data_IF_573689868786
#
_entry.id   IF_573689868786
#
_cell.length_a   1.000
_cell.length_b   1.000
_cell.length_c   1.000
_cell.angle_alpha   90.00
_cell.angle_beta   90.00
_cell.angle_gamma   90.00
#
_symmetry.space_group_name_H-M   'P 1'
#
loop_
_entity.id
_entity.type
_entity.pdbx_description
1 polymer ?
#
# COMPACT_ATOMS: atom_id res chain seq x y z
N UNK A 1 21.21 14.27 -34.34
CA UNK A 1 19.96 13.72 -35.09
C UNK A 1 19.93 12.75 -33.78
N UNK A 2 18.66 13.13 -33.06
CA UNK A 2 18.04 12.31 -32.22
C UNK A 2 16.96 11.44 -32.88
N UNK A 3 17.04 10.05 -32.85
CA UNK A 3 15.97 9.17 -33.52
C UNK A 3 15.05 9.23 -32.90
N UNK A 4 13.22 9.95 -33.73
CA UNK A 4 12.51 10.06 -33.52
C UNK A 4 11.65 8.67 -33.30
N UNK A 5 12.30 8.07 -32.33
CA UNK A 5 11.83 7.10 -32.02
C UNK A 5 10.28 7.03 -31.51
N UNK A 6 9.25 6.74 -31.56
CA UNK A 6 7.82 7.15 -30.86
C UNK A 6 8.14 6.51 -29.32
N UNK A 7 7.44 7.45 -28.34
CA UNK A 7 7.05 7.21 -27.04
C UNK A 7 7.09 5.83 -26.70
N UNK A 8 7.91 5.12 -25.89
CA UNK A 8 7.53 3.98 -25.03
C UNK A 8 6.22 4.29 -24.00
N UNK A 9 5.10 3.18 -24.36
CA UNK A 9 3.92 3.84 -23.77
C UNK A 9 3.78 2.43 -22.87
N UNK A 10 3.30 2.37 -21.58
CA UNK A 10 3.06 1.36 -20.67
C UNK A 10 1.68 1.38 -20.72
N UNK A 11 1.01 0.38 -20.37
CA UNK A 11 -0.62 0.63 -19.89
C UNK A 11 -0.65 -0.39 -18.58
N UNK A 12 -0.87 0.25 -17.37
CA UNK A 12 -1.36 -0.16 -16.50
C UNK A 12 -2.41 -0.39 -15.18
N UNK A 13 -2.88 -1.80 -15.22
CA UNK A 13 -4.42 -1.93 -14.76
C UNK A 13 -4.11 -2.56 -13.74
N UNK A 14 -4.71 -1.76 -12.54
CA UNK A 14 -4.90 -2.10 -10.91
C UNK A 14 -6.27 -2.51 -10.12
N UNK A 15 -6.30 -3.73 -9.82
CA UNK A 15 -8.14 -3.83 -9.32
C UNK A 15 -7.65 -5.20 -8.56
N UNK A 16 -6.25 -4.87 -7.26
CA UNK A 16 -6.50 -5.82 -6.38
C UNK A 16 -7.34 -6.11 -4.65
N UNK A 17 -8.15 -4.62 -4.66
CA UNK A 17 -8.75 -4.44 -3.71
C UNK A 17 -10.55 -4.06 -4.23
N UNK A 18 -10.42 -2.97 -3.89
CA UNK A 18 -12.12 -2.04 -3.98
C UNK A 18 -11.39 -0.70 -4.82
N UNK A 19 -10.12 -0.09 -5.70
CA UNK A 19 -10.30 0.53 -6.75
C UNK A 19 -10.19 -0.12 -7.89
N UNK A 20 -10.76 0.54 -8.77
CA UNK A 20 -10.10 0.34 -10.25
C UNK A 20 -9.78 0.87 -10.83
N UNK A 21 -8.37 0.62 -11.50
CA UNK A 21 -7.51 1.85 -12.32
C UNK A 21 -7.16 1.81 -13.30
N UNK A 22 -6.68 2.27 -13.80
CA UNK A 22 -5.80 2.49 -15.57
C UNK A 22 -5.34 3.30 -15.18
N UNK A 23 -4.04 3.36 -15.90
CA UNK A 23 -2.90 4.49 -16.35
C UNK A 23 -2.03 4.07 -17.57
N UNK A 24 -2.01 5.28 -18.47
CA UNK A 24 -0.78 4.94 -19.63
C UNK A 24 0.68 6.03 -18.81
N UNK A 25 1.42 5.51 -18.79
CA UNK A 25 2.38 6.13 -18.38
C UNK A 25 3.59 5.86 -19.22
N UNK A 26 4.24 6.65 -19.79
CA UNK A 26 5.37 6.74 -20.42
C UNK A 26 6.66 6.42 -19.62
N UNK A 27 8.07 5.97 -20.85
CA UNK A 27 9.08 5.28 -20.16
C UNK A 27 10.04 6.15 -19.26
N UNK A 28 9.86 7.43 -19.19
CA UNK A 28 10.57 8.73 -17.92
C UNK A 28 9.69 8.25 -16.65
N UNK A 29 8.90 7.75 -16.63
CA UNK A 29 7.54 7.92 -15.76
C UNK A 29 6.49 8.73 -15.87
N UNK A 30 6.08 9.76 -16.69
CA UNK A 30 4.95 10.76 -16.69
C UNK A 30 4.14 10.11 -17.26
N UNK A 31 2.92 10.08 -16.61
CA UNK A 31 1.67 10.13 -16.55
C UNK A 31 1.09 10.77 -17.31
N UNK A 32 0.50 9.90 -19.08
CA UNK A 32 -0.33 11.05 -19.89
C UNK A 32 -1.55 10.72 -19.41
N UNK A 33 -2.35 9.51 -18.62
CA UNK A 33 -3.79 9.85 -18.95
C UNK A 33 -3.80 8.59 -17.22
N UNK A 34 -4.95 9.19 -16.49
CA UNK A 34 -5.06 7.91 -15.74
C UNK A 34 -6.40 8.06 -15.14
N UNK A 35 -7.10 7.04 -14.49
CA UNK A 35 -8.79 7.03 -13.85
C UNK A 35 -8.48 5.96 -12.97
N UNK A 36 -9.61 6.48 -11.79
CA UNK A 36 -9.27 5.92 -10.31
C UNK A 36 -11.04 5.92 -10.45
N UNK A 37 -11.93 4.79 -10.15
CA UNK A 37 -13.38 4.47 -9.93
C UNK A 37 -12.97 3.42 -8.48
N UNK A 38 -12.94 4.10 -7.72
CA UNK A 38 -13.02 4.21 -5.62
C UNK A 38 -14.48 3.28 -5.52
N UNK A 39 -14.86 2.39 -4.53
CA UNK A 39 -16.05 1.37 -4.45
C UNK A 39 -16.13 1.61 -2.94
N UNK A 40 -15.43 2.59 -2.21
CA UNK A 40 -15.46 3.79 -0.52
C UNK A 40 -17.31 3.15 -0.45
N UNK A 41 -18.11 3.70 -1.37
CA UNK A 41 -19.91 3.99 -1.31
C UNK A 41 -20.26 2.60 -1.01
N UNK A 42 -19.88 1.89 -1.69
CA UNK A 42 -20.33 0.09 -1.77
C UNK A 42 -19.94 -0.97 -0.27
N UNK A 43 -18.68 -0.30 0.33
CA UNK A 43 -18.71 -0.82 1.19
C UNK A 43 -19.25 -0.12 2.04
N UNK A 44 -18.91 1.47 2.35
CA UNK A 44 -19.31 1.81 3.46
C UNK A 44 -20.58 1.34 4.65
N UNK A 45 -21.66 0.92 3.83
CA UNK A 45 -23.15 0.16 5.04
C UNK A 45 -22.35 -1.33 5.63
N UNK A 46 -21.00 -2.08 5.12
CA UNK A 46 -20.94 -3.08 5.67
C UNK A 46 -19.44 -2.60 6.35
N UNK A 47 -19.14 -1.60 6.64
CA UNK A 47 -18.15 -1.84 7.41
C UNK A 47 -16.54 -1.56 6.79
N UNK A 48 -16.89 -2.14 5.63
CA UNK A 48 -15.18 -2.70 4.97
C UNK A 48 -15.76 -3.73 3.65
N UNK A 49 -14.44 -3.39 2.87
CA UNK A 49 -14.21 -4.38 1.48
C UNK A 49 -15.35 -6.16 1.98
N UNK A 50 -16.51 -6.09 0.96
CA UNK A 50 -17.31 -7.09 0.74
C UNK A 50 -16.25 -7.96 -0.62
N UNK A 51 -15.65 -8.97 -0.76
CA UNK A 51 -15.20 -9.66 -1.57
C UNK A 51 -15.93 -9.73 -2.76
N UNK A 52 -17.25 -9.95 -2.69
CA UNK A 52 -18.30 -10.14 -4.11
C UNK A 52 -18.72 -9.12 -4.93
N UNK A 53 -19.12 -7.92 -3.61
CA UNK A 53 -19.31 -6.90 -4.12
C UNK A 53 -17.95 -6.00 -4.94
N UNK A 54 -16.74 -6.37 -4.72
CA UNK A 54 -15.84 -5.72 -5.11
C UNK A 54 -15.69 -6.12 -6.54
N UNK A 55 -15.76 -7.44 -6.59
CA UNK A 55 -15.31 -8.32 -7.72
C UNK A 55 -16.45 -8.09 -9.02
N UNK A 56 -17.86 -7.84 -8.77
CA UNK A 56 -18.92 -7.06 -9.52
C UNK A 56 -18.47 -5.92 -10.21
N UNK A 57 -18.16 -4.89 -9.22
CA UNK A 57 -17.64 -3.55 -9.44
C UNK A 57 -16.80 -3.37 -10.49
N UNK A 58 -15.71 -4.09 -10.02
CA UNK A 58 -14.65 -4.31 -10.96
C UNK A 58 -14.99 -4.91 -12.36
N UNK A 59 -15.81 -5.65 -12.83
CA UNK A 59 -16.41 -6.23 -14.00
C UNK A 59 -16.96 -4.90 -14.72
N UNK A 60 -17.92 -4.43 -14.01
CA UNK A 60 -18.84 -3.25 -14.60
C UNK A 60 -18.00 -2.28 -14.96
N UNK A 61 -16.65 -1.66 -14.24
CA UNK A 61 -15.91 -0.77 -14.22
C UNK A 61 -14.29 -0.78 -15.07
N UNK A 62 -13.96 -1.84 -15.46
CA UNK A 62 -12.68 -2.14 -15.74
C UNK A 62 -12.56 -1.52 -17.15
N UNK A 63 -13.44 -1.81 -17.82
CA UNK A 63 -13.79 -1.25 -19.31
C UNK A 63 -13.82 0.17 -19.73
N UNK A 64 -14.65 0.59 -18.94
CA UNK A 64 -14.80 1.84 -18.58
C UNK A 64 -13.44 2.84 -18.48
N UNK A 65 -12.75 2.12 -17.23
CA UNK A 65 -11.93 3.00 -17.18
C UNK A 65 -10.21 2.83 -17.54
N UNK A 66 -10.54 2.04 -18.41
CA UNK A 66 -9.04 1.86 -19.31
C UNK A 66 -9.50 2.96 -20.46
N UNK A 67 -10.53 3.16 -21.05
CA UNK A 67 -10.94 3.66 -21.73
C UNK A 67 -10.87 5.13 -21.32
N UNK A 68 -11.27 5.55 -20.34
CA UNK A 68 -10.98 7.03 -20.35
C UNK A 68 -9.83 7.19 -19.72
N UNK A 69 -8.57 6.46 -19.37
CA UNK A 69 -7.38 6.34 -19.09
C UNK A 69 -6.00 6.64 -20.78
N UNK A 70 -6.91 5.91 -21.52
CA UNK A 70 -6.32 5.76 -22.73
C UNK A 70 -6.33 7.27 -24.08
N UNK A 71 -8.21 7.49 -23.17
CA UNK A 71 -8.78 8.75 -24.34
C UNK A 71 -8.09 10.28 -23.48
N UNK A 72 -7.65 10.29 -22.53
CA UNK A 72 -6.81 11.33 -21.59
C UNK A 72 -5.03 11.36 -22.55
N UNK A 73 -5.16 9.86 -22.57
CA UNK A 73 -3.47 9.99 -22.90
C UNK A 73 -3.52 10.44 -24.28
N UNK A 74 -4.39 10.36 -25.34
CA UNK A 74 -4.53 10.39 -26.92
C UNK A 74 -3.86 9.65 -27.76
N UNK A 75 -4.81 8.19 -27.48
CA UNK A 75 -3.74 6.95 -27.49
C UNK A 75 -4.35 6.04 -27.94
N UNK A 76 -4.18 5.16 -28.70
CA UNK A 76 -5.34 3.55 -28.95
C UNK A 76 -4.31 2.64 -28.28
N UNK A 77 -4.70 1.61 -28.33
CA UNK A 77 -3.70 -0.01 -27.77
C UNK A 77 -2.83 -0.23 -28.76
N UNK A 78 -2.88 0.17 -29.70
CA UNK A 78 -1.57 -0.25 -30.86
C UNK A 78 -0.21 0.46 -30.92
N UNK A 79 -0.72 1.55 -30.11
CA UNK A 79 0.25 3.16 -29.71
C UNK A 79 1.20 2.71 -28.83
N UNK A 80 0.56 1.27 -27.71
CA UNK A 80 0.89 0.84 -26.39
C UNK A 80 1.99 0.17 -26.66
N UNK A 81 3.53 -0.14 -25.61
CA UNK A 81 4.39 -1.20 -25.99
C UNK A 81 4.16 -2.08 -24.90
N UNK A 82 3.28 -1.56 -23.94
CA UNK A 82 3.36 -3.34 -22.77
C UNK A 82 1.57 -3.21 -22.23
N UNK A 83 1.51 -4.02 -21.86
CA UNK A 83 0.16 -4.18 -20.59
C UNK A 83 0.97 -4.52 -19.44
N UNK A 84 0.69 -4.07 -18.04
CA UNK A 84 1.18 -4.42 -16.84
C UNK A 84 -0.22 -4.67 -15.71
N UNK A 85 -0.61 -5.49 -15.00
CA UNK A 85 -1.12 -5.76 -14.65
C UNK A 85 -0.83 -6.21 -13.00
N UNK A 86 -1.50 -6.38 -11.92
CA UNK A 86 -1.47 -6.85 -10.70
C UNK A 86 -2.12 -8.11 -10.55
N UNK A 87 -0.96 -9.02 -10.77
CA UNK A 87 -1.71 -10.33 -10.12
C UNK A 87 -1.70 -10.93 -9.04
N UNK A 88 -1.22 -10.41 -8.00
CA UNK A 88 -0.70 -10.53 -6.20
C UNK A 88 -0.41 -9.08 -5.90
N UNK A 89 -0.38 -9.68 -4.41
CA UNK A 89 -1.61 -9.90 -3.63
C UNK A 89 -2.92 -9.29 -3.87
N UNK A 90 -3.73 -9.77 -3.55
CA UNK A 90 -5.51 -9.21 -3.51
C UNK A 90 -6.80 -10.31 -3.31
N UNK A 91 -8.02 -9.37 -3.82
CA UNK A 91 -8.76 -9.79 -3.05
C UNK A 91 -9.16 -10.88 -5.25
N UNK A 92 -8.91 -12.71 -4.68
CA UNK A 92 -9.22 -13.43 -5.88
C UNK A 92 -10.18 -12.97 -6.69
N UNK A 93 -11.43 -12.71 -6.62
CA UNK A 93 -12.49 -12.61 -7.54
C UNK A 93 -11.90 -10.74 -8.29
N UNK A 94 -11.28 -9.50 -7.61
CA UNK A 94 -10.80 -8.77 -7.78
C UNK A 94 -9.56 -8.79 -9.03
N UNK A 95 -8.71 -9.25 -8.60
CA UNK A 95 -7.32 -9.92 -9.40
C UNK A 95 -7.94 -10.27 -10.67
N UNK A 96 -8.92 -11.52 -10.79
CA UNK A 96 -9.12 -12.15 -11.39
C UNK A 96 -9.68 -11.21 -12.47
N UNK A 97 -10.22 -10.17 -12.49
CA UNK A 97 -11.20 -9.27 -13.28
C UNK A 97 -9.85 -8.56 -14.29
N UNK A 98 -9.35 -7.61 -13.20
CA UNK A 98 -8.39 -7.43 -13.75
C UNK A 98 -6.54 -7.75 -14.78
N UNK A 99 -6.54 -9.19 -14.75
CA UNK A 99 -5.80 -9.73 -15.22
C UNK A 99 -6.67 -10.70 -16.25
N UNK A 100 -7.70 -10.96 -16.19
CA UNK A 100 -8.61 -11.05 -17.53
C UNK A 100 -8.54 -10.50 -18.46
N UNK A 101 -8.93 -9.10 -18.23
CA UNK A 101 -8.87 -7.90 -18.93
C UNK A 101 -7.45 -7.24 -19.65
N UNK A 102 -6.70 -7.41 -19.07
CA UNK A 102 -4.95 -7.58 -19.10
C UNK A 102 -4.46 -8.59 -19.93
N UNK A 103 -4.74 -9.81 -20.24
CA UNK A 103 -4.52 -10.94 -20.75
C UNK A 103 -5.43 -10.57 -22.02
N UNK A 104 -6.66 -10.17 -22.16
CA UNK A 104 -7.44 -9.85 -23.34
C UNK A 104 -6.99 -8.87 -24.55
N UNK A 105 -6.75 -7.94 -23.74
CA UNK A 105 -5.84 -7.10 -24.18
C UNK A 105 -4.65 -7.34 -24.83
N UNK A 106 -3.44 -7.77 -24.09
CA UNK A 106 -2.26 -8.32 -24.71
C UNK A 106 -2.39 -9.05 -26.03
N UNK A 107 -3.67 -9.91 -25.84
CA UNK A 107 -3.56 -10.91 -27.16
C UNK A 107 -4.43 -9.54 -28.04
N UNK A 108 -5.08 -8.77 -27.99
CA UNK A 108 -6.01 -8.36 -28.79
C UNK A 108 -4.95 -7.23 -29.64
N UNK A 109 -4.19 -6.23 -29.07
CA UNK A 109 -3.05 -5.57 -28.84
C UNK A 109 -2.19 -6.39 -29.64
N UNK A 110 -1.67 -7.37 -29.35
CA UNK A 110 -0.19 -8.44 -29.65
C UNK A 110 0.53 -7.24 -28.78
N UNK A 111 0.66 -7.24 -28.24
CA UNK A 111 1.18 -6.64 -26.57
C UNK A 111 2.41 -7.72 -25.97
N UNK A 112 3.22 -7.12 -25.20
CA UNK A 112 3.90 -8.00 -24.12
C UNK A 112 2.81 -7.70 -22.74
N UNK A 113 2.41 -9.20 -21.76
CA UNK A 113 1.92 -8.78 -20.91
C UNK A 113 3.00 -9.18 -19.69
N UNK A 114 2.94 -8.05 -18.48
CA UNK A 114 3.87 -8.04 -17.21
C UNK A 114 2.53 -7.96 -16.07
N UNK A 115 3.13 -8.88 -15.39
CA UNK A 115 2.53 -8.94 -14.04
C UNK A 115 3.47 -8.63 -12.87
N UNK A 116 2.49 -8.42 -12.21
CA UNK A 116 3.07 -7.02 -11.28
C UNK A 116 2.82 -7.43 -9.39
N UNK A 117 3.74 -7.64 -8.87
CA UNK A 117 3.10 -7.70 -7.31
C UNK A 117 2.70 -5.66 -6.90
N UNK A 118 1.48 -6.30 -6.44
CA UNK A 118 0.84 -5.03 -5.74
C UNK A 118 1.86 -4.33 -4.72
N UNK A 119 2.44 -5.13 -3.84
CA UNK A 119 2.62 -4.64 -2.70
C UNK A 119 4.56 -3.78 -3.31
N UNK A 120 5.07 -4.81 -4.30
CA UNK A 120 6.41 -3.75 -5.08
C UNK A 120 5.86 -2.56 -5.35
N UNK A 121 5.08 -2.64 -6.00
CA UNK A 121 4.40 -1.42 -6.86
C UNK A 121 4.20 -0.19 -5.80
N UNK A 122 3.72 -0.59 -4.51
CA UNK A 122 3.73 0.53 -3.55
C UNK A 122 4.98 1.19 -3.11
N UNK A 123 5.85 -0.08 -2.93
CA UNK A 123 6.96 0.75 -2.42
C UNK A 123 7.82 1.19 -3.89
N UNK A 124 7.36 1.11 -5.16
CA UNK A 124 8.12 2.13 -6.18
C UNK A 124 7.52 3.13 -6.43
N UNK A 125 6.41 3.41 -5.68
CA UNK A 125 5.51 4.77 -5.75
C UNK A 125 6.70 5.69 -4.93
N UNK A 126 7.91 5.31 -4.12
CA UNK A 126 8.68 6.59 -3.68
C UNK A 126 9.47 6.40 -4.42
N UNK A 127 9.61 5.79 -5.79
CA UNK A 127 10.59 6.59 -7.14
C UNK A 127 10.26 7.47 -7.61
N UNK A 128 8.84 7.65 -8.07
CA UNK A 128 7.78 8.33 -8.66
C UNK A 128 7.62 10.20 -7.72
N UNK A 129 8.16 10.31 -7.15
CA UNK A 129 8.46 11.29 -6.27
C UNK A 129 9.56 12.51 -7.14
N UNK A 130 8.85 13.90 -7.02
CA UNK A 130 9.84 14.60 -7.60
C UNK A 130 10.93 15.11 -6.87
N UNK A 131 12.07 15.10 -7.52
CA UNK A 131 13.72 15.46 -6.87
C UNK A 131 14.16 13.89 -6.11
N UNK A 132 13.25 12.75 -6.46
CA UNK A 132 13.76 11.84 -6.15
C UNK A 132 14.97 10.81 -6.92
N UNK A 133 15.94 10.52 -6.02
CA UNK A 133 17.04 9.99 -7.47
C UNK A 133 16.99 9.15 -8.00
N UNK A 134 17.51 9.15 -9.18
CA UNK A 134 17.43 7.97 -10.30
C UNK A 134 17.32 6.46 -9.56
N UNK A 135 17.69 6.19 -8.77
CA UNK A 135 17.89 5.39 -7.87
C UNK A 135 18.03 5.11 -6.30
N UNK A 136 16.69 4.90 -5.57
CA UNK A 136 16.60 4.60 -4.18
C UNK A 136 16.79 3.41 -3.70
N UNK A 137 17.24 2.54 -4.33
CA UNK A 137 17.72 1.42 -4.05
C UNK A 137 19.27 1.39 -3.68
N UNK A 138 19.95 0.05 -2.97
CA UNK A 138 19.08 -0.50 -1.75
C UNK A 138 18.61 0.23 -0.78
N UNK A 139 17.43 -0.17 -0.38
CA UNK A 139 16.76 0.41 0.62
C UNK A 139 16.03 -0.68 1.68
N UNK A 140 15.37 -0.43 2.98
CA UNK A 140 14.38 -0.98 3.95
C UNK A 140 13.08 -0.37 3.28
N UNK A 141 12.07 -1.07 3.07
CA UNK A 141 10.62 -0.70 2.60
C UNK A 141 9.71 -1.18 3.64
N UNK A 142 8.95 -0.53 4.42
CA UNK A 142 7.41 -0.73 4.91
C UNK A 142 6.24 -0.43 4.21
N UNK A 143 5.53 -1.66 4.12
CA UNK A 143 4.24 -1.37 3.35
C UNK A 143 4.02 -1.42 4.53
N UNK A 144 2.32 -0.63 4.48
CA UNK A 144 1.41 -0.47 5.69
C UNK A 144 0.45 0.17 5.13
N UNK A 145 -0.61 -0.77 4.60
CA UNK A 145 -2.06 -0.79 4.10
C UNK A 145 -2.79 -0.98 4.83
N UNK A 146 -4.21 -1.14 4.70
CA UNK A 146 -5.56 -2.16 5.06
C UNK A 146 -5.58 -3.49 5.28
N UNK A 147 -4.85 -4.14 4.31
CA UNK A 147 -4.79 -5.25 4.22
C UNK A 147 -3.25 -5.84 4.17
N UNK A 148 -2.15 -4.77 4.13
CA UNK A 148 -0.95 -5.20 4.60
C UNK A 148 -0.31 -4.78 5.56
N UNK A 149 0.79 -5.22 6.04
CA UNK A 149 1.89 -4.29 7.37
C UNK A 149 3.09 -5.44 6.98
N UNK A 150 4.00 -5.10 6.06
CA UNK A 150 5.34 -5.95 5.87
C UNK A 150 6.55 -5.20 5.67
N UNK A 151 7.54 -5.62 6.39
CA UNK A 151 9.21 -5.15 6.07
C UNK A 151 10.01 -5.82 5.13
N UNK A 152 10.43 -5.62 4.16
CA UNK A 152 11.30 -5.88 2.98
C UNK A 152 12.91 -4.75 3.08
N UNK A 153 13.70 -6.13 2.90
CA UNK A 153 14.69 -5.44 1.83
C UNK A 153 14.82 -5.42 0.58
N UNK A 154 14.87 -4.07 0.35
CA UNK A 154 14.48 -3.47 -1.73
C UNK A 154 16.03 -3.96 -1.99
N UNK A 155 16.52 -4.61 -2.80
CA UNK A 155 18.18 -4.78 -3.39
C UNK A 155 17.72 -4.24 -4.87
N UNK A 156 16.95 -4.06 -5.51
CA UNK A 156 16.62 -3.59 -6.28
C UNK A 156 14.94 -3.28 -6.40
N UNK A 157 14.40 -2.46 -7.48
CA UNK A 157 13.06 -1.98 -7.55
C UNK A 157 12.23 -3.63 -7.79
N UNK A 158 12.83 -4.75 -8.39
CA UNK A 158 12.08 -5.66 -8.70
C UNK A 158 12.81 -6.94 -7.60
N UNK A 159 13.56 -6.48 -6.93
CA UNK A 159 14.13 -7.58 -6.30
C UNK A 159 14.07 -7.77 -4.92
N UNK A 160 13.33 -7.80 -4.12
CA UNK A 160 12.60 -7.74 -2.55
C UNK A 160 12.78 -9.10 -1.79
N UNK A 161 13.53 -8.69 -0.85
CA UNK A 161 13.29 -10.14 0.59
C UNK A 161 12.94 -9.97 1.33
N UNK A 162 12.10 -10.54 1.86
CA UNK A 162 10.73 -10.64 3.17
C UNK A 162 11.29 -10.47 4.18
N UNK A 163 11.45 -9.49 4.93
CA UNK A 163 11.92 -9.64 6.57
C UNK A 163 10.64 -10.39 7.73
N UNK A 164 9.58 -9.82 7.66
CA UNK A 164 8.97 -9.92 8.71
C UNK A 164 7.87 -9.38 7.91
N UNK A 165 6.49 -9.53 8.85
CA UNK A 165 5.01 -8.77 9.03
C UNK A 165 4.00 -9.11 9.73
N UNK A 166 2.83 -8.60 9.40
CA UNK A 166 1.73 -8.88 10.45
C UNK A 166 1.19 -10.33 10.59
N UNK A 167 1.68 -10.95 11.97
CA UNK A 167 0.91 -12.18 11.73
C UNK A 167 -0.74 -12.49 12.08
N UNK A 168 -1.48 -11.45 12.51
CA UNK A 168 -2.84 -10.89 12.49
C UNK A 168 -3.35 -9.94 11.42
N UNK A 169 -4.10 -9.02 12.62
CA UNK A 169 -4.27 -7.73 11.51
C UNK A 169 -3.64 -7.13 11.19
N UNK A 170 -3.58 -6.02 9.56
CA UNK A 170 -2.72 -5.32 9.53
C UNK A 170 -2.87 -3.98 10.37
N UNK A 171 -1.92 -2.95 9.96
CA UNK A 171 -2.30 -1.72 10.70
C UNK A 171 -3.50 -1.06 10.60
N UNK A 172 -3.72 -0.83 9.11
CA UNK A 172 -5.04 -0.13 8.69
C UNK A 172 -5.85 -0.90 9.18
N UNK A 173 -6.15 -2.05 8.53
CA UNK A 173 -7.29 -3.36 9.55
C UNK A 173 -7.79 -2.34 10.94
N UNK A 174 -6.57 -2.78 11.79
CA UNK A 174 -6.91 -2.38 13.19
C UNK A 174 -7.43 -1.03 13.38
N UNK A 175 -7.02 0.22 12.12
CA UNK A 175 -7.73 1.54 12.09
C UNK A 175 -9.02 1.34 11.90
N UNK A 176 -9.35 1.12 10.95
CA UNK A 176 -10.77 0.23 10.53
C UNK A 176 -11.64 -0.19 11.46
N UNK A 177 -11.10 -1.13 12.54
CA UNK A 177 -11.75 -1.97 13.67
C UNK A 177 -12.08 -1.00 14.66
N UNK A 178 -11.37 0.29 15.02
CA UNK A 178 -11.40 0.77 16.18
C UNK A 178 -12.06 1.75 15.71
N UNK A 179 -12.07 2.38 15.29
CA UNK A 179 -12.98 3.24 14.07
C UNK A 179 -14.60 2.62 13.98
N UNK A 180 -14.79 1.48 13.95
CA UNK A 180 -16.12 0.66 14.33
C UNK A 180 -16.35 0.30 15.12
N UNK A 181 -16.00 0.69 16.01
CA UNK A 181 -16.01 0.37 17.78
C UNK A 181 -16.51 1.41 18.91
N UNK A 182 -16.29 2.55 17.65
CA UNK A 182 -16.19 4.30 17.85
C UNK A 182 -17.32 4.54 17.35
N UNK A 183 -17.95 3.54 16.57
CA UNK A 183 -18.74 4.43 15.06
C UNK A 183 -18.65 5.66 14.52
N UNK A 184 -17.51 5.53 14.32
CA UNK A 184 -17.02 6.36 13.51
C UNK A 184 -17.20 5.87 11.69
N UNK A 185 -17.33 6.85 10.80
CA UNK A 185 -17.60 6.90 9.23
C UNK A 185 -16.34 5.67 8.88
N UNK A 186 -16.41 4.86 7.49
CA UNK A 186 -15.51 4.23 6.79
C UNK A 186 -14.97 4.99 5.87
N UNK A 187 -13.84 5.25 4.98
CA UNK A 187 -12.57 4.29 5.49
C UNK A 187 -12.04 4.75 7.41
N UNK A 188 -12.00 4.13 8.04
CA UNK A 188 -11.63 3.91 9.44
C UNK A 188 -9.99 5.34 10.16
N UNK A 189 -9.21 4.72 9.21
CA UNK A 189 -8.15 5.36 8.94
C UNK A 189 -8.11 7.00 9.39
N UNK A 190 -8.74 7.32 8.44
CA UNK A 190 -8.87 8.71 8.02
C UNK A 190 -9.48 9.72 9.26
N UNK A 191 -10.64 9.18 9.56
CA UNK A 191 -11.67 9.45 10.58
C UNK A 191 -10.49 9.29 12.23
N UNK A 192 -9.78 8.24 12.87
CA UNK A 192 -8.96 8.31 13.43
C UNK A 192 -8.24 9.07 13.73
N UNK A 193 -7.40 9.29 12.63
CA UNK A 193 -6.15 10.43 12.41
C UNK A 193 -6.87 11.40 12.97
N UNK A 194 -8.12 12.01 12.11
CA UNK A 194 -8.70 13.17 12.28
C UNK A 194 -9.06 13.56 14.15
N UNK A 195 -9.66 12.45 15.10
CA UNK A 195 -9.72 12.88 16.08
C UNK A 195 -8.64 12.75 16.70
N UNK A 196 -7.54 11.72 16.67
CA UNK A 196 -6.59 11.55 17.24
C UNK A 196 -5.37 12.98 17.45
N UNK A 197 -5.43 13.68 16.18
CA UNK A 197 -5.37 15.23 16.57
C UNK A 197 -5.19 16.11 17.69
N UNK A 198 -6.90 16.08 17.88
CA UNK A 198 -7.63 16.74 18.88
C UNK A 198 -7.17 16.27 20.30
N UNK A 199 -6.92 14.29 20.49
CA UNK A 199 -6.48 14.01 21.81
C UNK A 199 -5.22 13.98 22.09
N UNK A 200 -5.35 13.42 23.45
CA UNK A 200 -4.21 12.99 24.35
C UNK A 200 -3.63 12.02 24.13
N UNK A 201 -2.86 11.16 23.53
CA UNK A 201 -2.07 10.14 22.88
C UNK A 201 -2.03 9.91 24.87
N UNK A 202 -1.54 9.93 25.56
CA UNK A 202 -1.30 9.79 27.10
C UNK A 202 -2.56 9.17 27.83
N UNK A 203 -3.53 9.20 27.20
CA UNK A 203 -4.84 9.42 28.39
C UNK A 203 -5.12 7.56 28.38
N UNK A 204 -4.73 6.93 27.47
CA UNK A 204 -4.39 5.53 27.79
C UNK A 204 -2.79 4.37 27.12
N UNK A 205 -2.62 3.75 28.18
CA UNK A 205 -1.29 2.91 27.96
C UNK A 205 -1.88 1.53 27.21
N UNK A 206 -2.32 1.53 25.89
CA UNK A 206 -2.64 0.58 25.24
C UNK A 206 -0.89 0.00 25.20
N UNK A 207 -1.34 -1.22 24.75
CA UNK A 207 -0.20 -2.35 24.69
C UNK A 207 1.10 -2.28 22.93
N UNK A 208 2.04 -2.33 23.40
CA UNK A 208 2.79 -2.59 21.79
C UNK A 208 4.11 -3.45 21.85
N UNK A 209 2.50 -4.24 20.71
CA UNK A 209 2.69 -5.63 20.96
C UNK A 209 4.24 -5.97 19.70
N UNK A 210 4.62 -7.24 20.27
CA UNK A 210 6.19 -7.36 19.91
C UNK A 210 7.07 -6.29 19.38
N UNK A 211 6.52 -4.95 20.55
CA UNK A 211 7.39 -4.00 19.70
C UNK A 211 9.52 -4.57 20.37
N UNK A 212 9.52 -5.20 21.34
CA UNK A 212 10.64 -5.60 22.05
C UNK A 212 11.28 -6.97 21.19
N UNK A 213 10.54 -7.70 20.11
CA UNK A 213 10.95 -8.78 20.06
C UNK A 213 12.01 -8.47 18.86
N UNK A 214 12.57 -9.51 18.58
CA UNK A 214 13.82 -8.91 18.15
C UNK A 214 13.51 -9.22 16.27
N UNK A 215 12.89 -9.87 16.12
CA UNK A 215 11.79 -10.27 14.51
C UNK A 215 11.28 -9.18 13.98
N UNK A 216 11.21 -9.33 12.98
CA UNK A 216 10.23 -7.84 12.11
C UNK A 216 9.07 -8.39 12.36
N UNK A 217 8.25 -9.16 12.82
CA UNK A 217 6.84 -9.41 12.26
C UNK A 217 6.03 -8.40 13.75
N UNK A 218 5.16 -8.18 13.02
CA UNK A 218 4.15 -6.61 13.69
C UNK A 218 2.94 -8.03 14.20
N UNK A 219 2.04 -7.16 15.10
CA UNK A 219 0.14 -7.67 16.09
C UNK A 219 0.21 -6.57 16.33
N UNK A 220 -1.11 -6.68 15.57
CA UNK A 220 -2.36 -5.61 15.91
C UNK A 220 -3.18 -5.97 16.39
N UNK A 221 -4.14 -7.12 16.67
CA UNK A 221 -5.29 -8.08 17.10
C UNK A 221 -5.28 -7.81 18.53
N UNK A 222 -4.02 -7.85 19.77
CA UNK A 222 -4.12 -7.50 21.14
C UNK A 222 -4.45 -6.19 20.80
N UNK A 223 -3.79 -4.72 20.19
CA UNK A 223 -4.16 -3.57 20.40
C UNK A 223 -5.90 -3.37 20.61
N UNK A 224 -6.27 -3.75 19.63
CA UNK A 224 -7.67 -3.46 19.06
C UNK A 224 -8.55 -4.22 20.83
N UNK A 225 -8.52 -5.24 21.19
CA UNK A 225 -8.76 -5.88 22.39
C UNK A 225 -8.61 -5.31 23.36
N UNK A 226 -7.58 -4.37 23.42
CA UNK A 226 -7.15 -3.61 24.51
C UNK A 226 -7.82 -1.87 24.59
N UNK A 227 -7.95 -1.26 23.29
CA UNK A 227 -9.37 -0.57 22.82
C UNK A 227 -10.73 -0.96 23.28
N UNK A 228 -11.10 -2.14 22.79
CA UNK A 228 -12.18 -2.85 23.22
C UNK A 228 -12.39 -2.53 24.99
N UNK A 229 -11.75 -3.19 25.57
CA UNK A 229 -11.83 -3.00 26.55
C UNK A 229 -11.97 -1.63 27.64
N UNK A 230 -10.87 -0.81 27.11
CA UNK A 230 -11.03 0.64 27.75
C UNK A 230 -11.99 1.28 27.59
N UNK A 231 -12.85 1.19 26.61
CA UNK A 231 -14.01 1.80 26.16
C UNK A 231 -15.69 1.16 26.31
N UNK A 232 -15.63 -0.26 26.77
CA UNK A 232 -17.09 -0.83 27.18
C UNK A 232 -16.11 -1.92 28.24
N UNK A 233 -15.68 -2.17 28.85
CA UNK A 233 -15.01 -3.00 29.75
C UNK A 233 -14.94 -4.52 29.69
N UNK A 234 -14.44 -5.33 30.09
CA UNK A 234 -14.59 -6.61 29.93
C UNK A 234 -15.57 -7.68 29.89
N UNK A 235 -16.00 -8.18 28.65
CA UNK A 235 -16.91 -8.91 28.41
C UNK A 235 -18.09 -8.35 27.46
N UNK A 236 -18.28 -7.05 27.03
CA UNK A 236 -19.09 -6.55 25.92
C UNK A 236 -18.86 -6.83 24.83
N UNK A 237 -19.34 -7.13 23.85
CA UNK A 237 -19.36 -7.73 22.47
C UNK A 237 -20.48 -6.36 21.84
N UNK A 238 -21.61 -6.11 21.92
CA UNK A 238 -22.52 -4.88 21.37
C UNK A 238 -21.98 -3.59 21.90
N UNK A 239 -21.49 -2.68 20.88
CA UNK A 239 -21.31 -1.27 20.98
C UNK A 239 -22.37 -0.34 20.52
N UNK A 240 -23.36 -0.83 19.87
CA UNK A 240 -24.33 0.29 19.44
C UNK A 240 -25.29 1.16 20.41
N UNK A 241 -25.05 0.36 21.71
CA UNK A 241 -25.91 1.12 23.11
C UNK A 241 -24.73 1.81 23.82
N UNK A 242 -23.65 2.41 23.48
CA UNK A 242 -22.92 2.32 24.08
C UNK A 242 -22.17 3.97 23.95
N UNK A 243 -23.06 5.33 24.76
CA UNK A 243 -22.32 6.41 24.63
C UNK A 243 -21.21 6.57 25.07
N UNK A 244 -20.43 7.04 24.39
CA UNK A 244 -18.93 7.54 23.97
C UNK A 244 -18.79 8.55 23.70
N UNK A 245 -18.70 9.54 24.92
CA UNK A 245 -18.24 11.06 24.78
C UNK A 245 -17.48 11.56 23.95
N UNK A 246 -17.55 12.64 22.77
CA UNK A 246 -16.24 13.00 22.22
C UNK A 246 -14.73 13.07 22.45
N UNK A 247 -14.89 13.50 23.88
CA UNK A 247 -13.38 13.67 24.52
C UNK A 247 -12.59 12.21 24.42
N UNK A 248 -13.16 11.30 25.49
CA UNK A 248 -12.84 10.04 24.73
C UNK A 248 -12.52 9.10 23.65
N UNK A 249 -13.83 9.71 22.75
CA UNK A 249 -13.14 9.40 21.22
C UNK A 249 -12.03 9.57 20.93
N UNK A 250 -11.86 11.36 21.08
CA UNK A 250 -10.50 11.81 20.59
C UNK A 250 -9.12 11.61 21.45
N UNK A 251 -9.28 10.98 22.40
CA UNK A 251 -8.47 10.29 23.85
C UNK A 251 -7.87 8.95 23.14
N UNK A 252 -8.71 8.00 23.04
CA UNK A 252 -8.68 7.23 22.73
C UNK A 252 -8.22 6.99 21.23
N UNK A 253 -8.87 7.49 20.16
CA UNK A 253 -8.00 7.69 18.91
C UNK A 253 -6.59 8.14 19.19
N UNK A 254 -6.13 9.03 19.83
CA UNK A 254 -4.47 9.49 20.25
C UNK A 254 -3.85 8.52 20.50
N UNK A 255 -4.21 7.82 21.82
CA UNK A 255 -3.25 6.63 22.47
C UNK A 255 -3.12 6.01 21.44
N UNK A 256 -4.10 4.96 20.62
CA UNK A 256 -4.36 4.18 19.44
C UNK A 256 -3.15 4.58 18.75
N UNK A 257 -3.43 5.90 18.05
CA UNK A 257 -2.86 5.86 17.01
C UNK A 257 -1.12 6.12 17.09
N UNK A 258 -0.91 6.38 18.48
CA UNK A 258 0.25 5.90 18.94
C UNK A 258 1.16 4.85 19.54
N UNK A 259 0.18 4.09 19.32
CA UNK A 259 0.63 2.75 19.88
C UNK A 259 0.68 2.05 18.62
N UNK A 260 0.55 1.84 17.50
CA UNK A 260 0.62 1.61 15.68
C UNK A 260 1.71 2.20 15.76
N UNK A 261 2.08 3.67 15.54
CA UNK A 261 3.02 4.33 14.91
C UNK A 261 4.32 3.72 15.60
N UNK A 262 4.04 3.52 17.54
CA UNK A 262 5.70 3.48 17.71
C UNK A 262 5.97 1.94 17.69
N UNK A 263 5.34 1.52 17.09
CA UNK A 263 5.44 -0.35 16.81
C UNK A 263 6.26 -0.05 15.55
N UNK A 264 5.33 0.51 14.50
CA UNK A 264 6.28 0.63 13.10
C UNK A 264 7.20 1.30 13.33
N UNK A 265 7.82 2.41 13.54
CA UNK A 265 8.74 2.87 13.98
C UNK A 265 9.81 2.20 14.27
N UNK A 266 9.79 1.61 15.44
CA UNK A 266 10.56 1.01 16.26
C UNK A 266 11.24 -0.12 15.51
N UNK A 267 10.30 -0.91 14.75
CA UNK A 267 10.62 -1.82 13.96
C UNK A 267 11.90 -1.52 12.76
N UNK A 268 11.14 -0.19 12.12
CA UNK A 268 12.01 0.35 10.67
C UNK A 268 13.30 0.56 11.67
N UNK A 269 13.71 1.11 12.38
CA UNK A 269 14.77 1.71 13.16
C UNK A 269 15.78 0.50 13.26
N UNK A 270 15.11 -0.57 13.63
CA UNK A 270 15.54 -1.44 14.33
C UNK A 270 16.17 -2.62 12.84
N UNK A 271 15.75 -2.98 11.84
CA UNK A 271 15.42 -3.38 10.49
C UNK A 271 16.56 -2.35 9.63
N UNK A 272 16.67 -1.25 9.64
CA UNK A 272 17.65 -0.49 9.22
C UNK A 272 19.09 -0.64 9.96
N UNK A 273 19.00 -0.55 11.13
CA UNK A 273 20.59 -0.57 12.20
C UNK A 273 20.78 -1.79 12.14
N UNK A 274 20.05 -3.25 12.13
CA UNK A 274 20.37 -4.65 11.85
C UNK A 274 21.33 -4.61 10.06
N UNK A 275 20.05 -3.77 9.06
CA UNK A 275 20.77 -4.52 7.88
C UNK A 275 22.35 -3.17 7.80
N UNK A 276 22.36 -2.32 7.92
CA UNK A 276 23.35 -1.30 8.33
C UNK A 276 24.88 -2.30 8.76
N UNK A 277 24.46 -3.07 9.83
CA UNK A 277 25.30 -3.79 10.14
C UNK A 277 26.30 -5.05 9.87
N UNK A 278 25.39 -5.46 8.63
CA UNK A 278 25.48 -6.64 8.12
C UNK A 278 26.70 -6.32 7.18
N UNK A 279 26.27 -5.08 6.61
CA UNK A 279 27.25 -4.62 5.01
C UNK A 279 28.16 -3.73 5.76
N UNK A 280 29.22 -3.81 6.47
CA UNK A 280 29.65 -2.90 6.77
C UNK A 280 31.54 -2.76 5.79
N UNK A 281 31.20 -3.22 5.11
CA UNK A 281 32.45 -3.18 3.31
C UNK A 281 31.54 -2.53 2.47
N UNK A 282 30.61 -2.26 2.49
CA UNK A 282 29.92 -1.05 1.34
C UNK A 282 29.63 0.20 1.75
N UNK A 283 29.29 1.11 2.39
CA UNK A 283 29.29 2.42 2.76
C UNK A 283 28.17 2.66 2.32
N UNK A 284 27.63 2.33 1.12
CA UNK A 284 26.73 2.95 0.40
C UNK A 284 25.05 2.01 1.04
N UNK A 285 25.21 1.22 1.34
CA UNK A 285 24.23 -0.30 1.24
C UNK A 285 22.80 0.41 2.34
N UNK A 286 21.74 0.45 2.26
CA UNK A 286 20.59 0.41 2.91
C UNK A 286 20.81 1.46 4.26
N UNK A 287 20.94 2.72 4.35
CA UNK A 287 20.77 3.56 5.10
C UNK A 287 19.68 4.89 4.67
N UNK A 288 18.67 3.78 4.14
CA UNK A 288 17.38 4.24 3.50
C UNK A 288 15.83 3.62 3.77
N UNK A 289 14.83 4.49 4.42
CA UNK A 289 13.49 3.62 4.41
C UNK A 289 12.26 4.55 3.52
N UNK A 290 12.08 3.42 2.66
CA UNK A 290 10.98 3.42 1.45
C UNK A 290 9.82 3.17 1.96
N UNK A 291 8.84 3.93 2.54
CA UNK A 291 7.11 3.31 2.62
C UNK A 291 6.29 3.72 1.81
N UNK A 292 5.43 2.77 1.94
CA UNK A 292 4.22 2.83 0.39
C UNK A 292 2.74 1.76 1.07
N UNK A 293 1.49 2.36 0.90
CA UNK A 293 0.46 1.66 1.23
C UNK A 293 -0.22 2.97 2.31
N UNK A 294 -1.64 2.45 2.09
CA UNK A 294 -2.59 3.83 2.41
C UNK A 294 -2.53 4.30 3.72
N UNK A 295 -2.07 3.66 5.02
CA UNK A 295 -1.81 4.14 5.83
C UNK A 295 -0.50 5.04 6.16
N UNK A 296 0.61 5.02 5.10
CA UNK A 296 1.58 6.04 4.91
C UNK A 296 1.42 7.37 4.72
N UNK A 297 0.11 7.58 4.49
CA UNK A 297 -0.38 9.01 4.44
C UNK A 297 -0.78 9.30 5.72
N UNK A 298 -0.85 8.31 6.74
CA UNK A 298 -1.22 9.02 8.22
C UNK A 298 0.19 10.38 8.30
N UNK A 299 -0.18 11.62 9.24
CA UNK A 299 0.63 12.14 9.45
C UNK A 299 1.56 11.94 10.60
N UNK A 300 1.31 11.17 11.82
CA UNK A 300 1.79 10.78 13.02
C UNK A 300 2.81 10.15 12.33
N UNK A 301 2.54 8.83 11.13
CA UNK A 301 3.81 7.92 11.25
C UNK A 301 4.62 8.89 10.74
N UNK A 302 4.06 9.64 9.66
CA UNK A 302 5.19 10.60 8.70
C UNK A 302 6.49 11.43 9.13
N UNK A 303 5.73 12.33 10.01
CA UNK A 303 6.32 13.45 11.42
C UNK A 303 7.05 12.61 12.03
N UNK A 304 6.88 10.90 12.79
CA UNK A 304 7.67 10.15 13.64
C UNK A 304 8.84 9.39 12.74
N UNK A 305 8.36 8.77 11.59
CA UNK A 305 9.35 8.47 11.06
C UNK A 305 10.44 9.38 10.48
N UNK A 306 10.21 10.95 10.06
CA UNK A 306 11.24 11.65 9.83
C UNK A 306 12.15 12.11 11.11
N UNK A 307 11.51 12.31 11.92
CA UNK A 307 12.20 12.58 13.83
C UNK A 307 13.26 11.61 13.42
N UNK A 308 12.75 10.36 13.23
CA UNK A 308 13.59 8.63 13.65
C UNK A 308 14.36 8.81 12.56
N UNK A 309 14.63 9.16 10.88
CA UNK A 309 15.75 9.49 10.17
C UNK A 309 16.25 10.69 10.77
N UNK A 310 16.16 11.53 10.99
CA UNK A 310 16.54 12.91 11.75
C UNK A 310 17.70 12.52 12.70
N UNK A 311 17.51 11.44 13.64
CA UNK A 311 17.90 10.95 14.79
C UNK A 311 18.88 9.89 14.56
N UNK A 312 18.74 8.82 13.48
CA UNK A 312 19.27 8.25 13.60
C UNK A 312 20.80 8.30 11.84
N UNK A 313 20.25 9.37 11.29
CA UNK A 313 20.94 9.50 9.98
C UNK A 313 20.56 8.38 9.02
N UNK A 314 19.27 8.35 8.49
CA UNK A 314 18.30 7.76 7.20
C UNK A 314 18.36 8.32 6.38
N UNK A 315 18.06 7.77 5.51
CA UNK A 315 17.33 8.58 4.19
C UNK A 315 15.86 8.08 4.14
N UNK A 316 15.33 9.41 4.34
CA UNK A 316 13.91 8.75 4.30
C UNK A 316 12.66 9.31 2.98
N UNK A 317 12.00 8.21 2.34
CA UNK A 317 11.39 8.65 1.51
C UNK A 317 9.82 7.88 1.52
N UNK A 318 8.72 8.89 1.47
CA UNK A 318 7.68 8.21 1.77
C UNK A 318 6.53 8.70 0.50
N UNK A 319 5.83 7.39 -0.04
CA UNK A 319 5.29 7.79 -0.87
C UNK A 319 4.13 9.23 -0.91
N UNK A 320 4.12 9.82 -1.62
CA UNK A 320 3.23 11.29 -1.74
C UNK A 320 1.36 10.91 -1.46
N UNK A 321 0.74 11.51 -0.81
CA UNK A 321 -1.03 10.89 -0.12
C UNK A 321 -1.52 10.69 -1.65
N UNK A 322 -1.36 10.72 -2.66
CA UNK A 322 -2.02 10.74 -4.26
C UNK A 322 -1.64 9.44 -4.55
N UNK A 323 -0.63 8.49 -3.86
CA UNK A 323 -0.05 7.30 -4.32
C UNK A 323 0.13 6.70 -3.33
N UNK A 324 -0.37 6.91 -1.96
CA UNK A 324 -0.37 5.70 -0.80
C UNK A 324 -1.88 5.00 -1.14
N UNK A 325 -2.83 5.61 -1.79
CA UNK A 325 -3.76 4.31 -1.94
C UNK A 325 -3.62 3.35 -3.02
N UNK A 326 -4.03 2.29 -3.46
CA UNK A 326 -4.27 1.87 -4.56
C UNK A 326 -4.74 2.86 -5.74
N UNK A 327 -3.61 2.51 -6.80
CA UNK A 327 -3.93 3.21 -8.03
C UNK A 327 -3.17 2.60 -9.07
N UNK A 328 -2.87 2.59 -10.71
CA UNK A 328 -2.77 2.62 -11.64
C UNK A 328 -1.13 2.66 -11.57
N UNK A 329 -1.07 4.29 -11.25
CA UNK A 329 0.30 4.92 -11.52
C UNK A 329 1.88 4.61 -10.93
N UNK A 330 0.94 3.55 -9.66
CA UNK A 330 2.64 2.80 -9.13
C UNK A 330 2.92 1.32 -9.87
N UNK A 331 1.97 1.13 -11.06
CA UNK A 331 2.63 0.22 -11.93
C UNK A 331 3.74 0.60 -12.91
N UNK A 332 4.58 1.67 -12.74
CA UNK A 332 5.71 2.27 -13.55
C UNK A 332 6.71 1.24 -13.46
N UNK A 333 6.59 0.51 -12.10
CA UNK A 333 7.64 -0.50 -11.97
C UNK A 333 7.43 -1.55 -12.94
N UNK A 334 6.63 -1.48 -14.01
CA UNK A 334 6.30 -2.48 -15.30
C UNK A 334 7.75 -2.19 -16.13
N UNK A 335 8.25 -1.13 -15.86
CA UNK A 335 9.31 -0.48 -16.85
C UNK A 335 10.90 -1.20 -16.50
N UNK A 336 11.03 -1.67 -15.44
CA UNK A 336 12.07 -2.17 -14.55
C UNK A 336 11.77 -3.70 -15.05
N UNK A 337 10.65 -4.20 -14.73
CA UNK A 337 10.54 -5.49 -15.60
C UNK A 337 10.33 -5.69 -17.14
N UNK A 338 10.56 -4.66 -17.94
CA UNK A 338 10.20 -4.58 -19.43
C UNK A 338 11.53 -4.46 -19.47
N UNK A 339 12.17 -3.92 -18.54
CA UNK A 339 14.13 -3.97 -18.93
C UNK A 339 15.16 -4.77 -19.02
N UNK A 340 14.29 -5.77 -17.75
CA UNK A 340 14.71 -7.35 -17.05
C UNK A 340 14.31 -8.25 -18.13
N UNK A 341 13.62 -7.93 -19.35
CA UNK A 341 12.93 -8.83 -20.19
C UNK A 341 11.51 -9.65 -19.22
N UNK A 342 11.28 -9.46 -18.28
CA UNK A 342 9.99 -10.46 -17.53
C UNK A 342 8.92 -10.02 -18.01
N UNK A 343 8.58 -11.05 -19.13
CA UNK A 343 7.31 -10.97 -19.33
C UNK A 343 6.35 -11.86 -18.98
N UNK A 344 5.17 -11.96 -18.82
CA UNK A 344 4.54 -13.12 -18.55
C UNK A 344 3.58 -14.04 -19.86
N UNK A 345 3.37 -15.11 -19.45
CA UNK A 345 2.54 -15.70 -20.36
C UNK A 345 1.17 -15.63 -20.49
N UNK A 346 0.36 -15.58 -21.54
CA UNK A 346 -1.11 -15.82 -21.44
C UNK A 346 -1.60 -17.07 -20.63
N UNK A 347 -1.24 -17.90 -20.36
CA UNK A 347 -1.10 -18.63 -18.56
C UNK A 347 -1.33 -18.18 -17.09
N UNK A 348 -0.62 -16.77 -17.20
CA UNK A 348 -0.70 -16.16 -16.17
C UNK A 348 -1.77 -16.51 -15.60
N UNK A 349 -1.83 -17.01 -13.99
CA UNK A 349 -2.88 -17.35 -13.00
C UNK A 349 -2.59 -15.95 -12.08
N UNK A 350 -3.77 -15.67 -10.90
CA UNK A 350 -3.52 -14.82 -10.21
C UNK A 350 -2.70 -15.72 -8.22
N UNK A 351 -2.67 -14.80 -7.70
CA UNK A 351 -2.33 -15.36 -6.60
C UNK A 351 -2.37 -14.50 -5.46
N UNK A 352 -3.59 -14.98 -5.04
CA UNK A 352 -4.47 -13.99 -3.76
C UNK A 352 -3.54 -13.92 -2.46
N UNK A 353 -3.18 -14.89 -1.90
CA UNK A 353 -2.25 -15.14 -0.47
C UNK A 353 -1.35 -14.24 -0.78
N UNK A 354 -0.12 -13.87 0.39
CA UNK A 354 0.73 -12.84 0.98
C UNK A 354 1.85 -14.69 0.72
N UNK A 355 2.24 -14.42 -0.50
CA UNK A 355 3.90 -15.31 -0.06
C UNK A 355 4.89 -15.02 0.80
N UNK A 356 4.35 -15.54 1.69
CA UNK A 356 5.39 -15.43 3.02
C UNK A 356 6.98 -16.18 2.35
N UNK A 357 8.22 -15.65 2.28
CA UNK A 357 9.39 -16.55 1.61
C UNK A 357 9.40 -17.70 2.48
N UNK A 358 9.72 -18.08 1.14
CA UNK A 358 10.01 -19.55 1.62
C UNK A 358 11.66 -19.55 1.44
#
# INVERSE_FOLDING_TARGET
>A
MTSDAAPELLLSIESTCDETAAAVIRRDGTVLGQCIATQETLHEQFGGVVPEIAARAHLERILPVINTALKQADVCGEDLTAIAVADRPGLAGSLLVGVVAAKTLALAWSKPLIALNHLHAHLYACQLIDGAPENIYPAIGLIVSGGHTSLYVCHTAIELEYLGGTIDDAAGEAFDKVAAMLSLPFPGGVEVAKLASEGNDKAYSFPRSMIHDPGDDFSFSGLKTAVRYAIAGPGRQDFSTLEISDQVKRDVCASFEAAVVDVLVSKCRRAIKRHKNRNKSNANEANRLIVGGGVAANQRLRRDLQAAADQDGFELWIAPPHLCTDNAVMGAIAWKKFEAEQFASLDLDITPGLQRGF
#
